data_IF_304395122212
#
_entry.id   IF_304395122212
#
_cell.length_a   1.000
_cell.length_b   1.000
_cell.length_c   1.000
_cell.angle_alpha   90.00
_cell.angle_beta   90.00
_cell.angle_gamma   90.00
#
_symmetry.space_group_name_H-M   'P 1'
#
loop_
_entity.id
_entity.type
_entity.pdbx_description
1 polymer ?
#
# COMPACT_ATOMS: atom_id res chain seq x y z
N UNK A 1 45.70 -20.96 2.46
CA UNK A 1 44.29 -21.77 1.56
C UNK A 1 42.66 -21.90 1.85
N UNK A 2 42.64 -22.63 2.86
CA UNK A 2 41.51 -22.96 3.20
C UNK A 2 40.33 -21.95 3.60
N UNK A 3 41.09 -20.93 4.54
CA UNK A 3 40.30 -20.11 4.87
C UNK A 3 39.82 -18.51 3.95
N UNK A 4 40.09 -18.50 2.82
CA UNK A 4 40.35 -17.74 1.77
C UNK A 4 38.80 -18.39 1.26
N UNK A 5 38.68 -20.00 0.71
CA UNK A 5 37.51 -20.31 0.12
C UNK A 5 36.71 -20.07 0.99
N UNK A 6 36.74 -20.08 2.35
CA UNK A 6 35.24 -19.84 3.30
C UNK A 6 34.74 -18.86 3.25
N UNK A 7 35.82 -17.75 3.46
CA UNK A 7 35.57 -16.49 3.05
C UNK A 7 35.12 -15.86 1.71
N UNK A 8 35.43 -16.51 0.69
CA UNK A 8 35.12 -16.17 -0.62
C UNK A 8 33.38 -16.82 -0.85
N UNK A 9 33.30 -18.13 -0.21
CA UNK A 9 32.04 -18.57 0.04
C UNK A 9 30.90 -17.99 0.78
N UNK A 10 31.75 -17.18 1.68
CA UNK A 10 30.66 -16.91 2.45
C UNK A 10 30.30 -15.39 1.69
N UNK A 11 31.50 -14.47 0.98
CA UNK A 11 30.97 -13.35 0.35
C UNK A 11 30.03 -13.64 -1.29
N UNK A 12 30.07 -14.67 -1.66
CA UNK A 12 28.85 -15.45 -2.22
C UNK A 12 27.30 -15.62 -1.75
N UNK A 13 27.48 -15.64 -0.83
CA UNK A 13 26.23 -15.27 0.14
C UNK A 13 25.92 -14.22 0.69
N UNK A 14 26.56 -13.09 0.20
CA UNK A 14 26.09 -11.29 0.49
C UNK A 14 25.32 -12.04 -1.11
N UNK A 15 24.06 -10.42 0.22
CA UNK A 15 22.90 -10.83 -0.55
C UNK A 15 22.61 -10.00 -1.66
N UNK A 16 21.73 -11.49 -2.10
CA UNK A 16 20.68 -10.65 -3.03
C UNK A 16 19.68 -9.97 -1.93
N UNK A 17 19.83 -8.46 -1.98
CA UNK A 17 19.26 -7.76 -0.97
C UNK A 17 17.61 -8.24 -1.11
N UNK A 18 16.98 -8.52 -0.01
CA UNK A 18 15.39 -8.70 -0.11
C UNK A 18 14.62 -7.59 -0.71
N UNK A 19 14.55 -8.22 -2.33
CA UNK A 19 13.55 -7.47 -2.46
C UNK A 19 12.22 -7.60 -2.14
N UNK A 20 11.69 -6.42 -1.41
CA UNK A 20 10.34 -6.22 -0.92
C UNK A 20 9.61 -6.56 -1.75
N UNK A 21 8.70 -7.54 -1.49
CA UNK A 21 7.50 -7.34 -2.62
C UNK A 21 6.49 -6.89 -2.62
N UNK A 22 6.23 -6.38 -3.44
CA UNK A 22 5.28 -4.77 -3.34
C UNK A 22 3.81 -6.13 -3.98
N UNK A 23 2.52 -5.02 -3.90
CA UNK A 23 1.25 -5.55 -3.85
C UNK A 23 0.64 -4.34 -4.49
N UNK A 24 0.35 -4.46 -5.56
CA UNK A 24 -0.43 -3.46 -6.45
C UNK A 24 -2.27 -3.71 -6.67
N UNK A 25 -2.94 -2.95 -5.88
CA UNK A 25 -4.22 -3.07 -6.09
C UNK A 25 -4.90 -1.94 -7.27
N UNK A 26 -5.28 -1.92 -8.24
CA UNK A 26 -5.92 -1.28 -8.76
C UNK A 26 -7.57 -1.09 -8.80
N UNK A 27 -8.42 0.13 -8.23
CA UNK A 27 -9.78 0.16 -8.22
C UNK A 27 -10.32 0.90 -9.17
N UNK A 28 -11.36 1.11 -9.43
CA UNK A 28 -12.20 2.30 -10.19
C UNK A 28 -13.67 2.23 -9.98
N UNK A 29 -14.56 3.23 -10.25
CA UNK A 29 -15.91 3.31 -9.98
C UNK A 29 -15.72 3.64 -8.08
N UNK A 30 -17.48 3.91 -7.83
CA UNK A 30 -17.27 3.93 -6.26
C UNK A 30 -17.22 5.19 -5.86
N UNK A 31 -18.17 5.42 -5.26
CA UNK A 31 -18.96 6.96 -4.33
C UNK A 31 -17.40 7.48 -3.58
N UNK A 32 -17.40 8.30 -3.81
CA UNK A 32 -16.26 9.17 -2.45
C UNK A 32 -16.98 10.44 -2.21
N UNK A 33 -17.65 10.12 -0.87
CA UNK A 33 -18.15 11.04 -0.50
C UNK A 33 -17.34 11.87 1.19
N UNK A 34 -17.92 12.76 1.56
CA UNK A 34 -17.54 13.53 2.67
C UNK A 34 -17.95 14.79 2.62
N UNK A 35 -17.03 15.52 4.01
CA UNK A 35 -17.19 16.85 4.65
C UNK A 35 -16.38 17.01 5.69
N UNK A 36 -15.97 18.32 6.45
CA UNK A 36 -15.11 18.78 7.50
C UNK A 36 -14.93 17.91 8.29
N UNK A 37 -16.16 16.49 8.27
CA UNK A 37 -15.71 14.93 9.18
C UNK A 37 -14.81 14.29 8.72
N UNK A 38 -14.11 14.10 7.64
CA UNK A 38 -13.53 13.34 7.04
C UNK A 38 -14.24 12.66 5.25
N UNK A 39 -13.16 12.11 4.43
CA UNK A 39 -13.90 11.56 3.41
C UNK A 39 -13.93 9.84 3.62
N UNK A 40 -15.08 9.26 3.20
CA UNK A 40 -15.53 8.37 2.70
C UNK A 40 -15.68 7.71 1.74
N UNK A 41 -15.36 6.55 1.41
CA UNK A 41 -15.04 6.40 -0.26
C UNK A 41 -15.77 4.81 -0.09
N UNK A 42 -17.11 4.34 -0.97
CA UNK A 42 -17.91 3.28 -1.00
C UNK A 42 -17.75 3.05 -1.98
N UNK A 43 -18.39 1.23 -2.87
CA UNK A 43 -18.63 0.77 -4.12
C UNK A 43 -17.68 1.12 -4.96
N UNK A 44 -16.77 1.07 -4.37
CA UNK A 44 -15.02 0.66 -5.19
C UNK A 44 -15.00 -0.52 -5.78
N UNK A 45 -14.55 -0.58 -6.74
CA UNK A 45 -14.57 -2.36 -7.43
C UNK A 45 -12.91 -2.39 -7.76
N UNK A 46 -12.31 -3.57 -7.27
CA UNK A 46 -11.36 -3.75 -7.72
C UNK A 46 -11.21 -4.17 -9.18
N UNK A 47 -10.38 -3.92 -9.92
CA UNK A 47 -10.16 -4.48 -11.29
C UNK A 47 -8.97 -4.69 -11.93
N UNK A 48 -7.54 -4.60 -10.81
CA UNK A 48 -6.54 -5.54 -11.25
C UNK A 48 -5.63 -5.67 -10.01
N UNK A 49 -4.92 -6.61 -9.48
CA UNK A 49 -4.28 -7.17 -8.14
C UNK A 49 -2.98 -7.43 -9.00
N UNK A 50 -1.72 -7.19 -8.48
CA UNK A 50 -0.56 -7.62 -8.93
C UNK A 50 0.25 -7.93 -7.47
N UNK A 51 1.01 -8.46 -8.08
CA UNK A 51 2.31 -9.76 -6.61
C UNK A 51 0.99 -10.34 -5.36
N UNK A 52 0.08 -10.44 -5.57
CA UNK A 52 -1.12 -11.07 -4.05
C UNK A 52 -0.57 -12.59 -4.09
N UNK A 53 0.44 -12.79 -3.02
CA UNK A 53 0.76 -13.99 -2.72
C UNK A 53 1.55 -14.97 -3.90
N UNK A 54 2.55 -14.09 -4.31
CA UNK A 54 3.48 -14.19 -5.02
C UNK A 54 2.99 -14.56 -6.72
N UNK A 55 2.08 -14.29 -6.97
CA UNK A 55 0.67 -14.22 -8.31
C UNK A 55 1.15 -13.15 -9.15
N UNK A 56 1.32 -12.60 -10.51
CA UNK A 56 1.71 -12.11 -11.43
C UNK A 56 0.15 -11.25 -11.66
N UNK A 57 0.48 -10.61 -12.39
CA UNK A 57 -0.83 -9.85 -12.67
C UNK A 57 -1.99 -10.52 -13.00
N UNK A 58 -3.39 -10.45 -12.01
CA UNK A 58 -4.66 -10.63 -11.91
C UNK A 58 -5.72 -9.29 -12.43
N UNK A 59 -6.27 -9.73 -13.18
CA UNK A 59 -7.33 -8.50 -14.02
C UNK A 59 -8.45 -8.87 -14.09
N UNK A 60 -9.37 -8.18 -13.67
CA UNK A 60 -11.13 -8.65 -13.98
C UNK A 60 -11.56 -7.77 -13.38
N UNK A 61 -13.11 -8.01 -13.92
CA UNK A 61 -14.20 -7.18 -13.98
C UNK A 61 -14.89 -6.88 -12.41
N UNK A 62 -14.35 -7.67 -11.29
CA UNK A 62 -14.96 -7.51 -10.03
C UNK A 62 -14.09 -8.50 -8.70
N UNK A 63 -13.08 -8.10 -8.50
CA UNK A 63 -11.66 -8.77 -7.89
C UNK A 63 -12.24 -8.66 -5.97
N UNK A 64 -13.31 -7.78 -5.89
CA UNK A 64 -13.54 -7.22 -4.95
C UNK A 64 -13.59 -5.78 -4.62
N UNK A 65 -13.40 -5.20 -3.75
CA UNK A 65 -13.27 -3.79 -3.75
C UNK A 65 -12.50 -2.91 -2.47
N UNK A 66 -12.77 -1.93 -2.45
CA UNK A 66 -12.08 -0.76 -1.27
C UNK A 66 -12.92 0.10 -0.80
N UNK A 67 -12.51 0.30 0.20
CA UNK A 67 -13.19 0.98 0.97
C UNK A 67 -12.74 1.46 2.44
N UNK A 68 -12.56 2.75 2.20
CA UNK A 68 -12.07 4.01 3.61
C UNK A 68 -12.65 4.73 4.26
N UNK A 69 -12.08 5.27 5.66
CA UNK A 69 -12.55 6.53 5.86
C UNK A 69 -11.35 7.32 6.35
N UNK A 70 -11.33 8.27 6.25
CA UNK A 70 -9.94 9.60 6.68
C UNK A 70 -10.14 9.89 8.13
N UNK A 71 -9.54 10.54 8.92
CA UNK A 71 -9.91 11.42 10.05
C UNK A 71 -10.18 12.53 9.39
N UNK A 72 -10.48 13.34 10.41
CA UNK A 72 -11.50 14.83 10.22
C UNK A 72 -10.79 16.01 9.69
N UNK A 73 -10.97 16.78 9.24
CA UNK A 73 -10.28 17.64 7.96
C UNK A 73 -9.65 19.32 9.03
N UNK A 74 -8.17 18.88 8.98
CA UNK A 74 -7.10 19.49 9.64
C UNK A 74 -6.90 20.92 9.05
N UNK A 75 -7.16 20.97 7.73
CA UNK A 75 -6.64 22.19 7.39
C UNK A 75 -6.86 22.24 5.92
N UNK A 76 -6.88 23.27 4.92
CA UNK A 76 -7.61 23.62 3.88
C UNK A 76 -9.30 23.56 3.36
N UNK A 77 -9.75 23.03 2.09
CA UNK A 77 -11.08 22.88 2.33
C UNK A 77 -11.43 21.95 0.94
N UNK A 78 -12.43 21.36 1.07
CA UNK A 78 -12.77 20.07 -0.11
C UNK A 78 -12.74 21.29 -1.42
N UNK A 79 -13.27 21.59 -1.48
CA UNK A 79 -13.08 22.66 -2.78
C UNK A 79 -11.47 22.91 -3.41
N UNK A 80 -10.61 23.24 -2.21
CA UNK A 80 -9.47 24.27 -2.95
C UNK A 80 -8.04 23.24 -2.47
N UNK A 81 -8.50 22.21 -2.00
CA UNK A 81 -7.17 21.21 -1.50
C UNK A 81 -7.81 21.35 0.15
N UNK A 82 -6.99 19.93 0.69
CA UNK A 82 -7.22 20.04 1.82
C UNK A 82 -6.09 19.48 2.44
N UNK A 83 -6.49 19.20 3.82
CA UNK A 83 -5.51 17.49 4.64
C UNK A 83 -6.51 17.18 5.57
N UNK A 84 -6.39 16.18 5.78
CA UNK A 84 -7.33 15.09 7.03
C UNK A 84 -6.40 14.52 7.56
N UNK A 85 -6.32 14.43 8.66
CA UNK A 85 -5.89 13.76 9.84
C UNK A 85 -5.68 12.66 9.75
N UNK A 86 -4.90 11.79 10.23
CA UNK A 86 -4.18 10.39 10.10
C UNK A 86 -5.48 9.67 10.95
N UNK A 87 -5.76 7.99 11.16
CA UNK A 87 -6.69 7.38 11.40
C UNK A 87 -7.68 6.86 10.49
N UNK A 88 -8.77 6.64 10.77
CA UNK A 88 -9.93 6.27 10.35
C UNK A 88 -9.68 4.47 10.01
N UNK A 89 -10.00 4.26 8.74
CA UNK A 89 -10.34 2.64 8.27
C UNK A 89 -9.83 2.74 6.87
N UNK A 90 -9.13 1.59 6.81
CA UNK A 90 -8.85 0.93 5.31
C UNK A 90 -8.78 -0.01 5.06
N UNK A 91 -10.13 -1.35 3.87
CA UNK A 91 -10.10 -2.12 3.53
C UNK A 91 -10.06 -2.27 2.22
N UNK A 92 -8.98 -3.53 2.08
CA UNK A 92 -9.49 -3.80 0.48
C UNK A 92 -10.00 -5.35 0.90
N UNK A 93 -11.29 -5.61 0.14
CA UNK A 93 -11.81 -7.05 0.31
C UNK A 93 -11.52 -7.33 -1.37
N UNK A 94 -11.15 -8.95 -1.42
CA UNK A 94 -11.52 -9.78 -2.45
C UNK A 94 -12.25 -10.62 -1.94
N UNK A 95 -12.67 -11.37 -3.17
CA UNK A 95 -14.10 -12.59 -3.59
C UNK A 95 -13.90 -13.56 -2.23
N UNK A 96 -12.69 -13.45 -1.88
CA UNK A 96 -12.67 -14.66 -0.66
C UNK A 96 -12.66 -14.09 0.56
N UNK A 97 -12.80 -12.88 0.65
CA UNK A 97 -12.42 -12.15 2.28
C UNK A 97 -12.13 -10.71 2.22
N UNK A 98 -11.49 -10.18 3.33
CA UNK A 98 -10.61 -9.23 3.88
C UNK A 98 -9.02 -9.52 2.85
N UNK A 99 -8.61 -8.61 2.08
CA UNK A 99 -7.15 -9.01 1.98
C UNK A 99 -6.18 -7.95 2.93
N UNK A 100 -6.90 -6.44 3.12
CA UNK A 100 -5.94 -5.49 3.62
C UNK A 100 -7.70 -5.49 4.84
N UNK A 101 -6.71 -4.98 5.93
CA UNK A 101 -7.68 -4.11 6.87
C UNK A 101 -6.36 -3.36 8.21
N UNK A 102 -6.40 -2.21 7.67
CA UNK A 102 -5.51 -0.93 7.98
C UNK A 102 -6.81 0.52 8.44
N UNK A 103 -5.23 1.13 8.61
CA UNK A 103 -6.03 2.55 8.74
C UNK A 103 -4.76 3.56 8.00
N UNK A 104 -5.04 4.75 7.51
CA UNK A 104 -3.74 5.98 7.50
C UNK A 104 -3.37 6.17 8.91
N UNK A 105 -1.83 6.13 8.42
CA UNK A 105 -0.71 6.25 9.45
C UNK A 105 -0.35 7.55 9.42
N UNK A 106 -0.53 7.99 8.24
CA UNK A 106 -0.21 9.91 8.83
C UNK A 106 -1.06 10.77 7.92
N UNK A 107 -0.94 11.91 7.91
CA UNK A 107 -2.23 13.16 7.18
C UNK A 107 -2.74 12.21 6.17
N UNK A 108 -3.61 12.56 5.57
CA UNK A 108 -4.34 11.83 4.21
C UNK A 108 -4.08 13.64 3.42
N UNK A 109 -3.60 13.82 1.92
CA UNK A 109 -3.43 15.08 1.57
C UNK A 109 -4.41 14.84 0.13
N UNK A 110 -5.64 16.30 -0.02
CA UNK A 110 -5.92 16.15 -0.93
C UNK A 110 -5.60 17.52 -1.84
N UNK A 111 -5.84 17.08 -2.95
CA UNK A 111 -4.68 17.86 -3.66
C UNK A 111 -6.05 18.26 -4.79
N UNK A 112 -6.44 19.82 -5.46
CA UNK A 112 -7.09 20.25 -6.37
C UNK A 112 -5.75 20.64 -7.52
N UNK A 113 -6.09 19.99 -8.97
CA UNK A 113 -5.34 20.48 -10.53
C UNK A 113 -6.74 20.69 -11.04
N UNK A 114 -6.46 22.16 -11.45
CA UNK A 114 -7.38 23.04 -12.46
C UNK A 114 -6.26 22.54 -13.99
N UNK A 115 -7.32 21.79 -14.98
CA UNK A 115 -6.82 21.44 -16.20
C UNK A 115 -6.73 22.67 -16.91
N UNK A 116 -6.34 22.90 -17.93
CA UNK A 116 -6.30 23.71 -19.33
C UNK A 116 -7.49 23.88 -20.19
N UNK A 117 -8.27 22.92 -19.96
CA UNK A 117 -9.54 23.06 -20.24
C UNK A 117 -10.86 23.48 -19.05
N UNK A 118 -10.37 23.90 -17.96
CA UNK A 118 -11.31 24.65 -17.16
C UNK A 118 -11.44 23.19 -16.05
N UNK A 119 -11.50 22.17 -16.69
CA UNK A 119 -12.07 20.83 -15.24
C UNK A 119 -10.95 20.93 -14.12
N UNK A 120 -11.66 20.60 -12.99
CA UNK A 120 -10.96 20.01 -12.30
C UNK A 120 -10.59 18.64 -11.50
N UNK A 121 -9.36 18.35 -11.63
CA UNK A 121 -9.16 17.04 -10.64
C UNK A 121 -8.70 16.81 -9.54
N UNK A 122 -9.12 16.06 -9.02
CA UNK A 122 -8.51 15.35 -7.40
C UNK A 122 -7.77 14.81 -7.12
N UNK A 123 -6.67 14.49 -6.14
CA UNK A 123 -6.17 13.49 -5.92
C UNK A 123 -5.91 13.46 -4.19
N UNK A 124 -6.47 12.15 -3.83
CA UNK A 124 -6.23 11.84 -2.52
C UNK A 124 -4.83 11.13 -2.38
N UNK A 125 -3.88 11.44 -1.44
CA UNK A 125 -2.73 10.61 -1.28
C UNK A 125 -2.94 10.74 0.24
N UNK A 126 -2.31 9.55 1.11
CA UNK A 126 -1.59 9.01 2.32
C UNK A 126 -0.95 7.70 1.99
N UNK A 127 -0.38 7.20 3.55
CA UNK A 127 0.13 5.93 3.75
C UNK A 127 -0.65 5.40 4.27
N UNK A 128 -0.84 4.10 4.73
CA UNK A 128 -1.96 3.18 5.24
C UNK A 128 -0.96 2.40 5.81
N UNK A 129 -1.41 1.87 6.95
CA UNK A 129 -0.88 0.72 7.67
C UNK A 129 -1.79 0.19 8.20
N UNK A 130 -1.35 -1.48 7.94
CA UNK A 130 -2.57 -2.53 8.57
C UNK A 130 -1.87 -3.86 8.51
N UNK A 131 -2.69 -4.91 8.90
CA UNK A 131 -2.02 -6.55 8.33
C UNK A 131 -0.90 -6.98 8.97
N UNK A 132 0.52 -6.15 9.66
CA UNK A 132 1.54 -6.62 9.50
C UNK A 132 1.99 -5.83 8.53
N UNK A 133 1.56 -4.64 7.54
CA UNK A 133 2.30 -4.38 6.68
C UNK A 133 2.26 -2.95 7.17
N UNK A 134 3.62 -2.16 7.34
CA UNK A 134 4.03 -0.43 7.02
C UNK A 134 4.66 -0.30 5.79
N UNK A 135 4.29 0.80 5.32
CA UNK A 135 4.75 1.77 4.34
C UNK A 135 3.82 1.48 2.95
N UNK A 136 2.35 1.40 3.20
CA UNK A 136 1.45 1.18 1.90
C UNK A 136 1.43 2.67 1.50
N UNK A 137 1.00 3.00 0.34
CA UNK A 137 0.18 4.19 -0.32
C UNK A 137 -1.23 4.11 -1.19
N UNK A 138 -1.98 4.99 -0.66
CA UNK A 138 -2.66 4.75 -1.78
C UNK A 138 -2.90 6.13 -2.58
N UNK A 139 -3.13 6.18 -4.13
CA UNK A 139 -3.61 7.11 -4.58
C UNK A 139 -4.75 7.11 -5.32
N UNK A 140 -6.36 8.02 -5.05
CA UNK A 140 -7.50 7.81 -5.87
C UNK A 140 -7.35 9.28 -6.65
N UNK A 141 -7.60 9.08 -7.69
CA UNK A 141 -8.24 10.16 -8.77
C UNK A 141 -9.71 10.52 -9.14
N UNK A 142 -9.75 11.79 -8.83
CA UNK A 142 -11.46 12.16 -9.42
C UNK A 142 -11.82 12.80 -10.30
N UNK A 143 -12.63 13.36 -10.81
CA UNK A 143 -12.73 14.31 -11.73
C UNK A 143 -14.05 15.07 -11.46
N UNK A 144 -14.24 16.27 -11.38
CA UNK A 144 -15.23 16.55 -10.89
C UNK A 144 -15.89 17.97 -12.10
N UNK A 145 -15.29 17.79 -13.00
CA UNK A 145 -15.89 18.40 -14.52
C UNK A 145 -15.47 19.75 -13.55
N UNK A 146 -16.11 21.28 -14.80
CA UNK A 146 -15.88 22.04 -14.41
C UNK A 146 -16.72 23.20 -12.73
N UNK A 147 -17.21 21.62 -12.03
CA UNK A 147 -17.54 22.32 -10.58
C UNK A 147 -16.16 21.91 -9.69
N UNK A 148 -16.55 22.51 -8.28
CA UNK A 148 -15.82 21.91 -7.48
C UNK A 148 -16.27 20.87 -6.23
N UNK A 149 -15.84 20.08 -5.89
CA UNK A 149 -16.05 18.87 -5.19
C UNK A 149 -17.20 19.41 -4.67
N UNK A 150 -18.20 18.99 -4.40
CA UNK A 150 -19.07 19.36 -3.32
C UNK A 150 -19.50 18.89 -2.28
N UNK A 151 -18.90 17.66 -2.07
CA UNK A 151 -18.88 16.86 -0.97
C UNK A 151 -19.44 15.27 -1.30
N UNK A 152 -19.68 15.06 -2.54
CA UNK A 152 -19.96 13.48 -3.04
C UNK A 152 -19.32 13.56 -4.77
N UNK A 153 -18.47 12.47 -5.22
CA UNK A 153 -18.04 12.54 -6.23
C UNK A 153 -18.13 10.89 -6.51
N UNK A 154 -18.17 10.83 -7.67
CA UNK A 154 -17.62 9.16 -8.26
C UNK A 154 -15.97 9.17 -8.68
N UNK A 155 -15.35 8.28 -8.63
CA UNK A 155 -13.88 8.07 -8.45
C UNK A 155 -13.55 7.68 -9.77
N UNK A 156 -12.54 8.08 -10.58
CA UNK A 156 -12.22 7.83 -11.91
C UNK A 156 -11.68 6.02 -11.65
N UNK A 157 -10.44 6.23 -10.73
CA UNK A 157 -9.14 5.50 -10.57
C UNK A 157 -8.93 5.52 -9.09
N UNK A 158 -8.11 4.49 -9.06
CA UNK A 158 -7.29 4.35 -7.18
C UNK A 158 -6.13 3.25 -7.63
N UNK A 159 -4.94 4.00 -7.36
CA UNK A 159 -4.01 2.89 -6.95
C UNK A 159 -3.75 2.29 -5.48
N UNK A 160 -3.76 1.60 -5.08
CA UNK A 160 -2.86 1.28 -3.76
C UNK A 160 -1.98 0.27 -3.72
N UNK A 161 -0.78 0.38 -3.12
CA UNK A 161 0.10 -0.13 -3.25
C UNK A 161 0.71 -0.67 -1.86
N UNK A 162 1.03 -1.84 -1.73
CA UNK A 162 1.34 -2.46 -0.28
C UNK A 162 2.14 -3.09 -0.15
N UNK A 163 3.34 -2.99 0.84
CA UNK A 163 4.57 -3.56 1.13
C UNK A 163 4.24 -4.59 1.79
N UNK A 164 4.81 -5.34 1.59
CA UNK A 164 5.22 -6.69 2.87
C UNK A 164 6.38 -7.12 3.14
N UNK A 165 6.43 -7.45 3.81
CA UNK A 165 8.21 -8.11 4.32
C UNK A 165 7.93 -9.71 4.16
N UNK A 166 8.83 -10.32 3.10
CA UNK A 166 9.14 -11.25 2.52
C UNK A 166 8.97 -12.46 3.92
N UNK A 167 8.21 -13.26 4.22
CA UNK A 167 8.15 -14.49 4.89
C UNK A 167 10.10 -15.55 5.05
N UNK A 168 10.71 -15.77 3.97
CA UNK A 168 11.83 -15.62 3.32
C UNK A 168 12.99 -15.30 4.26
N UNK A 169 13.05 -13.56 4.06
CA UNK A 169 13.98 -12.97 4.93
C UNK A 169 14.13 -13.70 6.39
N UNK A 170 13.44 -13.61 7.15
CA UNK A 170 13.61 -14.15 8.55
C UNK A 170 13.92 -15.15 8.74
N UNK A 171 13.19 -16.42 7.70
CA UNK A 171 13.53 -18.04 7.32
C UNK A 171 15.58 -18.08 6.87
N UNK A 172 15.53 -17.31 6.19
CA UNK A 172 16.69 -17.53 5.55
C UNK A 172 18.44 -16.53 6.40
N UNK A 173 17.81 -15.87 7.48
CA UNK A 173 18.61 -15.31 8.36
C UNK A 173 18.50 -15.88 9.57
N UNK A 174 17.49 -16.61 9.82
CA UNK A 174 17.17 -17.58 11.04
C UNK A 174 18.41 -19.18 10.59
N UNK A 175 18.29 -19.58 9.96
CA UNK A 175 18.72 -20.86 9.34
C UNK A 175 20.21 -20.48 9.02
N UNK A 176 20.53 -18.98 9.05
CA UNK A 176 22.18 -18.30 8.70
C UNK A 176 22.60 -18.34 9.85
N UNK A 177 22.04 -18.07 10.85
CA UNK A 177 22.43 -17.86 12.33
C UNK A 177 22.57 -19.16 12.79
N UNK A 178 21.63 -20.30 12.87
CA UNK A 178 21.80 -21.52 12.61
C UNK A 178 23.09 -22.07 12.73
N UNK A 179 23.34 -21.91 11.31
CA UNK A 179 24.59 -22.84 10.18
C UNK A 179 25.82 -21.90 10.96
N UNK A 180 25.48 -20.50 11.22
CA UNK A 180 26.55 -19.99 11.81
C UNK A 180 27.24 -20.93 13.36
N UNK A 181 26.23 -20.72 13.87
CA UNK A 181 26.45 -21.47 15.60
C UNK A 181 26.60 -23.32 15.27
N UNK A 182 26.05 -23.44 14.50
CA UNK A 182 26.71 -24.77 14.18
C UNK A 182 28.26 -25.23 14.12
N UNK A 183 28.58 -24.34 13.01
CA UNK A 183 30.10 -24.27 12.93
C UNK A 183 31.02 -24.05 14.21
N UNK A 184 30.43 -22.94 14.43
CA UNK A 184 31.45 -22.08 16.26
C UNK A 184 31.47 -23.36 16.94
N UNK A 185 29.94 -23.81 17.20
CA UNK A 185 30.64 -25.42 18.30
C UNK A 185 30.91 -26.13 18.08
N UNK A 186 30.75 -26.51 16.32
CA UNK A 186 32.30 -27.32 16.17
C UNK A 186 33.73 -27.27 15.98
N UNK A 187 34.09 -25.99 15.70
CA UNK A 187 35.22 -25.14 16.18
C UNK A 187 35.88 -25.00 17.64
N UNK A 188 35.10 -25.05 18.38
CA UNK A 188 35.28 -25.23 19.65
C UNK A 188 35.27 -26.84 20.77
N UNK A 189 35.12 -28.15 19.93
CA UNK A 189 35.03 -28.91 19.93
C UNK A 189 36.18 -29.94 19.52
N UNK A 190 36.94 -28.95 18.62
CA UNK A 190 38.68 -29.40 17.79
C UNK A 190 39.61 -28.59 18.30
#
# INVERSE_FOLDING_TARGET
MKRFVLLAFLASVLPMAAWANEIDFANSGGTLSGSNSGLSLTDSTLIAINGLNGSGLIIGTNLGGVYFTTGALTSGSLAGGATFAAGGSFTISGTNGVIFNGSFSSPVTWTLMTLKNGTHEYTLQGAISGGGMNGATIQLTLNSGKGFFSGSAVIASGNTNVVVPEPGTLGLLGSGLVSIAGLVRRRMKT
#
